data_IF_531977761470
#
_entry.id   IF_531977761470
#
_cell.length_a   1.000
_cell.length_b   1.000
_cell.length_c   1.000
_cell.angle_alpha   90.00
_cell.angle_beta   90.00
_cell.angle_gamma   90.00
#
_symmetry.space_group_name_H-M   'P 1'
#
loop_
_entity.id
_entity.type
_entity.pdbx_description
1 polymer ?
#
# COMPACT_ATOMS: atom_id res chain seq x y z
N UNK A 1 -17.95 15.25 0.29
CA UNK A 1 -17.36 14.49 -0.68
C UNK A 1 -16.53 12.59 -0.10
N UNK A 2 -17.05 13.01 1.66
CA UNK A 2 -16.53 11.80 2.39
C UNK A 2 -17.09 10.41 1.84
N UNK A 3 -18.68 10.29 1.20
CA UNK A 3 -19.46 9.53 0.51
C UNK A 3 -18.82 8.96 -0.75
N UNK A 4 -18.31 9.68 -1.41
CA UNK A 4 -17.55 9.52 -2.91
C UNK A 4 -16.52 8.79 -2.93
N UNK A 5 -15.40 8.81 -1.37
CA UNK A 5 -14.03 8.65 -0.91
C UNK A 5 -14.60 7.27 -0.24
N UNK A 6 -15.26 7.27 0.76
CA UNK A 6 -15.75 5.58 0.74
C UNK A 6 -16.12 4.36 0.29
N UNK A 7 -17.05 4.80 -0.96
CA UNK A 7 -17.68 3.98 -2.03
C UNK A 7 -16.10 3.79 -3.09
N UNK A 8 -15.30 4.48 -3.25
CA UNK A 8 -14.40 4.31 -4.06
C UNK A 8 -13.23 3.63 -2.91
N UNK A 9 -13.16 3.53 -2.17
CA UNK A 9 -11.85 2.42 -1.12
C UNK A 9 -12.40 1.55 -0.90
N UNK A 10 -13.99 1.53 -0.53
CA UNK A 10 -14.95 -0.41 -0.68
C UNK A 10 -15.02 -0.79 -1.96
N UNK A 11 -15.09 -0.62 -2.87
CA UNK A 11 -14.93 -0.74 -4.52
C UNK A 11 -13.48 -1.61 -4.68
N UNK A 12 -12.80 -0.93 -4.03
CA UNK A 12 -11.19 -1.26 -4.28
C UNK A 12 -10.26 -1.97 -3.58
N UNK A 13 -11.12 -2.17 -2.16
CA UNK A 13 -10.67 -3.71 -1.19
C UNK A 13 -11.71 -4.63 -1.69
N UNK A 14 -13.10 -4.56 -1.94
CA UNK A 14 -13.69 -5.77 -2.47
C UNK A 14 -12.77 -6.40 -3.74
N UNK A 15 -12.45 -5.19 -4.20
CA UNK A 15 -11.71 -6.21 -5.71
C UNK A 15 -10.18 -6.57 -5.41
N UNK A 16 -9.57 -6.08 -3.94
CA UNK A 16 -8.12 -6.78 -3.48
C UNK A 16 -8.17 -8.01 -3.09
N UNK A 17 -9.67 -7.96 -2.26
CA UNK A 17 -9.93 -9.51 -1.66
C UNK A 17 -10.15 -10.75 -3.10
N UNK A 18 -10.82 -10.60 -3.91
CA UNK A 18 -11.23 -11.23 -4.76
C UNK A 18 -9.43 -11.21 -5.65
N UNK A 19 -8.98 -10.43 -6.08
CA UNK A 19 -7.25 -10.74 -6.77
C UNK A 19 -6.55 -11.50 -5.60
N UNK A 20 -6.41 -11.75 -4.22
CA UNK A 20 -5.95 -12.49 -3.32
C UNK A 20 -6.30 -13.92 -3.72
N UNK A 21 -7.35 -13.95 -3.77
CA UNK A 21 -8.06 -15.39 -3.95
C UNK A 21 -7.62 -16.08 -5.21
N UNK A 22 -7.46 -15.75 -5.97
CA UNK A 22 -7.15 -15.61 -7.85
C UNK A 22 -5.50 -15.34 -7.93
N UNK A 23 -5.01 -15.03 -6.82
CA UNK A 23 -3.26 -15.05 -7.02
C UNK A 23 -2.88 -14.25 -8.27
N UNK A 24 -3.80 -13.07 -9.02
CA UNK A 24 -3.38 -12.21 -9.76
C UNK A 24 -2.80 -11.35 -9.45
N UNK A 25 -1.37 -10.88 -9.66
CA UNK A 25 -0.06 -10.24 -8.67
C UNK A 25 -0.41 -8.59 -9.21
N UNK A 26 -0.08 -8.71 -10.80
CA UNK A 26 -0.42 -7.31 -11.04
C UNK A 26 -1.95 -6.15 -10.67
N UNK A 27 -2.71 -6.91 -10.88
CA UNK A 27 -4.11 -6.29 -10.63
C UNK A 27 -4.36 -5.85 -9.67
N UNK A 28 -3.62 -6.71 -8.14
CA UNK A 28 -3.46 -6.31 -6.75
C UNK A 28 -2.23 -5.25 -6.94
N UNK A 29 -1.86 -5.25 -7.43
CA UNK A 29 -0.93 -4.22 -7.06
C UNK A 29 -1.29 -2.82 -7.83
N UNK A 30 -2.10 -3.15 -9.38
CA UNK A 30 -2.95 -1.79 -9.26
C UNK A 30 -4.17 -1.26 -8.73
N UNK A 31 -4.39 -2.07 -7.55
CA UNK A 31 -5.29 -1.73 -6.93
C UNK A 31 -4.45 -1.54 -5.54
N UNK A 32 -4.06 -1.73 -5.09
CA UNK A 32 -3.00 -1.00 -4.03
C UNK A 32 -2.63 0.21 -4.34
N UNK A 33 -2.18 0.81 -5.85
CA UNK A 33 -2.06 1.77 -5.88
C UNK A 33 -2.86 2.74 -6.14
N UNK A 34 -4.24 2.43 -6.29
CA UNK A 34 -5.47 3.21 -6.50
C UNK A 34 -6.21 3.53 -4.96
N UNK A 35 -5.86 2.39 -3.94
CA UNK A 35 -6.01 2.51 -3.17
C UNK A 35 -5.80 3.68 -2.11
N UNK A 36 -4.24 4.09 -2.32
CA UNK A 36 -3.37 5.23 -1.55
C UNK A 36 -3.66 6.29 -2.25
N UNK A 37 -3.76 5.96 -3.99
CA UNK A 37 -4.17 7.77 -4.92
C UNK A 37 -5.10 8.30 -4.13
N UNK A 38 -6.23 7.36 -4.02
CA UNK A 38 -7.66 7.96 -3.93
C UNK A 38 -7.43 8.97 -2.63
N UNK A 39 -6.59 8.61 -1.55
CA UNK A 39 -6.60 9.40 -0.71
C UNK A 39 -5.92 11.04 -1.09
N UNK A 40 -4.88 11.14 -1.69
CA UNK A 40 -4.17 11.88 -2.22
C UNK A 40 -5.05 12.93 -3.74
N UNK A 41 -5.83 11.87 -4.34
CA UNK A 41 -6.90 12.51 -5.06
C UNK A 41 -7.91 13.52 -4.68
N UNK A 42 -8.34 12.94 -3.58
CA UNK A 42 -9.59 13.65 -2.82
C UNK A 42 -8.74 14.82 -1.80
N UNK A 43 -7.46 14.75 -1.37
CA UNK A 43 -6.85 16.32 -0.79
C UNK A 43 -7.18 17.54 -1.11
N UNK A 44 -7.77 17.46 -2.25
CA UNK A 44 -7.67 18.81 -2.82
C UNK A 44 -6.55 19.63 -3.17
N UNK A 45 -4.74 18.70 -3.21
CA UNK A 45 -3.49 19.41 -3.07
C UNK A 45 -2.47 19.02 -4.60
N UNK A 46 -2.98 19.39 -5.36
CA UNK A 46 -2.14 18.94 -6.61
C UNK A 46 -0.73 18.35 -6.54
N UNK A 47 0.31 19.47 -5.56
CA UNK A 47 1.51 19.02 -5.45
C UNK A 47 1.68 17.52 -4.75
N UNK A 48 0.74 17.20 -3.55
CA UNK A 48 0.45 16.12 -2.95
C UNK A 48 0.67 14.67 -3.94
N UNK A 49 -0.85 14.90 -5.14
CA UNK A 49 -0.70 14.23 -5.63
C UNK A 49 0.26 13.73 -7.09
N UNK A 50 1.37 14.87 -7.56
CA UNK A 50 2.34 14.75 -8.21
C UNK A 50 3.53 14.04 -7.61
N UNK A 51 3.50 14.42 -6.41
CA UNK A 51 4.69 13.87 -5.34
C UNK A 51 4.44 11.87 -5.34
N UNK A 52 2.97 12.02 -5.17
CA UNK A 52 2.93 10.63 -4.93
C UNK A 52 3.35 9.79 -6.49
N UNK A 53 2.83 10.48 -7.83
CA UNK A 53 3.00 9.62 -8.71
C UNK A 53 4.30 9.31 -9.06
N UNK A 54 5.13 10.84 -8.81
CA UNK A 54 6.60 10.48 -9.11
C UNK A 54 7.53 9.74 -7.77
N UNK A 55 6.95 9.14 -6.85
CA UNK A 55 7.42 8.31 -6.35
C UNK A 55 7.10 6.46 -6.30
N UNK A 56 5.76 6.78 -6.84
CA UNK A 56 5.33 5.50 -6.98
C UNK A 56 5.67 4.25 -7.40
N UNK A 57 6.24 4.52 -8.70
CA UNK A 57 7.22 4.00 -9.89
C UNK A 57 8.68 3.31 -8.97
N UNK A 58 8.98 4.12 -8.05
CA UNK A 58 10.52 3.29 -7.77
C UNK A 58 10.27 2.75 -6.22
N UNK A 59 8.88 2.69 -6.12
CA UNK A 59 8.62 1.47 -4.78
C UNK A 59 7.94 0.44 -5.26
N UNK A 60 7.17 0.54 -6.54
CA UNK A 60 6.80 -0.60 -7.48
C UNK A 60 7.99 -1.63 -8.05
N UNK A 61 8.97 -0.75 -8.46
CA UNK A 61 10.01 -1.42 -8.69
C UNK A 61 10.94 -2.01 -7.32
N UNK A 62 11.23 -1.40 -6.37
CA UNK A 62 11.53 -2.20 -5.44
C UNK A 62 10.88 -3.31 -5.26
N UNK A 63 9.42 -3.19 -4.75
CA UNK A 63 8.77 -4.66 -4.53
C UNK A 63 8.94 -5.92 -4.96
N UNK A 64 8.85 -5.66 -6.43
CA UNK A 64 8.97 -6.36 -7.28
C UNK A 64 10.48 -7.43 -7.32
N UNK A 65 10.94 -6.44 -7.04
CA UNK A 65 12.47 -7.20 -6.57
C UNK A 65 12.69 -7.93 -5.61
N UNK A 66 12.09 -7.39 -4.29
CA UNK A 66 12.51 -7.69 -3.10
C UNK A 66 11.94 -8.50 -2.23
N UNK A 67 10.78 -8.98 -2.78
CA UNK A 67 9.51 -9.32 -2.26
C UNK A 67 9.15 -10.83 -3.32
N UNK A 68 9.78 -12.00 -2.28
CA UNK A 68 9.41 -13.02 -3.01
C UNK A 68 7.96 -13.80 -3.06
N UNK A 69 7.53 -13.57 -1.61
CA UNK A 69 6.28 -14.34 -1.46
C UNK A 69 5.32 -12.98 -1.60
N UNK A 70 4.70 -13.05 -2.15
CA UNK A 70 3.58 -11.54 -2.67
C UNK A 70 2.00 -11.98 -2.05
N UNK A 71 1.95 -13.55 -1.81
CA UNK A 71 0.66 -13.78 -1.69
C UNK A 71 0.65 -13.50 0.57
N UNK A 72 1.21 -13.86 1.15
CA UNK A 72 1.13 -13.59 2.55
C UNK A 72 1.24 -11.93 2.60
N UNK A 73 2.09 -11.35 2.01
CA UNK A 73 2.05 -9.98 1.95
C UNK A 73 0.64 -8.98 1.64
N UNK A 74 0.39 -9.84 0.48
CA UNK A 74 -1.41 -9.28 0.21
C UNK A 74 -2.21 -9.47 0.96
N UNK A 75 -2.56 -10.73 1.48
CA UNK A 75 -3.65 -11.05 2.14
C UNK A 75 -3.14 -9.80 3.68
N UNK A 76 -2.23 -9.75 3.76
CA UNK A 76 -1.95 -8.75 5.02
C UNK A 76 -2.15 -7.29 4.87
N UNK A 77 -1.72 -7.33 3.57
CA UNK A 77 -2.01 -5.82 3.02
C UNK A 77 -3.58 -5.12 2.71
N UNK A 78 -4.29 -6.47 1.98
CA UNK A 78 -5.89 -6.30 2.44
C UNK A 78 -6.88 -5.72 3.56
N UNK A 79 -5.86 -6.36 4.44
CA UNK A 79 -6.71 -6.46 5.95
C UNK A 79 -6.21 -5.21 6.49
N UNK A 80 -5.12 -4.64 6.46
CA UNK A 80 -4.71 -3.84 6.98
C UNK A 80 -5.41 -2.40 6.18
N UNK A 81 -5.47 -2.60 4.91
CA UNK A 81 -6.51 -1.55 4.27
C UNK A 81 -8.05 -1.81 4.87
N UNK A 82 -9.11 -2.69 5.02
CA UNK A 82 -10.09 -2.87 5.67
C UNK A 82 -9.74 -1.81 6.92
N UNK A 83 -8.97 -2.12 7.60
CA UNK A 83 -9.15 -1.66 8.62
C UNK A 83 -8.54 -0.02 8.89
N UNK A 84 -7.97 0.47 8.02
CA UNK A 84 -8.11 1.91 7.66
C UNK A 84 -8.86 2.49 7.20
N UNK A 85 -10.15 1.61 6.22
CA UNK A 85 -11.42 2.26 5.71
C UNK A 85 -12.28 2.21 6.81
N UNK A 86 -12.46 1.03 7.09
CA UNK A 86 -13.00 1.00 8.93
C UNK A 86 -13.04 2.41 9.55
N UNK A 87 -11.63 2.49 10.10
CA UNK A 87 -11.51 3.26 10.84
C UNK A 87 -11.92 4.79 9.82
N UNK A 88 -11.83 5.37 8.60
CA UNK A 88 -12.12 6.63 8.30
C UNK A 88 -13.69 6.46 7.91
N UNK A 89 -14.52 5.14 7.74
CA UNK A 89 -16.26 5.04 7.94
C UNK A 89 -16.62 5.67 9.02
N UNK A 90 -15.98 5.19 9.94
CA UNK A 90 -16.32 5.54 11.44
C UNK A 90 -16.10 6.95 11.74
N UNK A 91 -14.84 7.98 11.07
CA UNK A 91 -15.31 9.39 11.18
C UNK A 91 -14.18 9.58 12.03
N UNK A 92 -13.50 8.47 12.22
CA UNK A 92 -11.82 8.33 13.03
C UNK A 92 -10.57 8.58 12.33
N UNK A 93 -10.67 9.48 11.82
CA UNK A 93 -9.70 10.04 11.28
C UNK A 93 -7.92 10.32 11.63
N UNK A 94 -8.10 10.33 12.98
CA UNK A 94 -6.65 10.22 14.03
C UNK A 94 -6.12 8.47 13.52
N UNK A 95 -7.17 7.72 14.52
CA UNK A 95 -6.86 6.31 13.68
C UNK A 95 -6.40 5.98 12.37
N UNK A 96 -7.60 6.39 11.18
CA UNK A 96 -6.82 5.69 9.97
C UNK A 96 -5.83 6.19 9.87
N UNK A 97 -5.31 7.49 9.93
CA UNK A 97 -4.11 8.39 9.77
C UNK A 97 -2.76 7.34 10.60
N UNK A 98 -3.14 6.93 11.75
CA UNK A 98 -2.07 5.84 12.62
C UNK A 98 -1.84 4.30 12.03
N UNK A 99 -2.72 3.95 11.02
CA UNK A 99 -2.78 2.90 10.96
C UNK A 99 -2.61 3.07 9.19
N UNK A 100 -2.77 3.90 8.66
CA UNK A 100 -2.06 4.30 7.32
C UNK A 100 -0.36 4.45 7.71
N UNK A 101 0.23 5.12 8.48
CA UNK A 101 1.76 5.16 9.14
C UNK A 101 2.08 3.97 9.25
N UNK A 102 1.51 2.99 9.87
CA UNK A 102 2.01 1.98 10.67
C UNK A 102 2.08 0.76 8.82
N UNK A 103 1.25 0.79 8.26
CA UNK A 103 1.15 -0.03 7.58
C UNK A 103 2.41 0.51 6.56
N UNK A 104 2.45 1.75 6.12
CA UNK A 104 3.82 2.03 5.22
C UNK A 104 4.75 1.67 5.80
N UNK A 105 5.12 1.85 7.57
CA UNK A 105 6.48 1.57 8.00
C UNK A 105 6.24 -0.33 7.82
N UNK A 106 5.92 -0.71 8.13
CA UNK A 106 5.56 -2.24 8.06
C UNK A 106 6.17 -2.81 6.58
N UNK A 107 5.16 -2.10 5.41
CA UNK A 107 6.37 -2.37 4.15
C UNK A 107 7.79 -2.21 3.79
N UNK A 108 8.10 -0.55 4.81
CA UNK A 108 9.76 -0.54 4.72
C UNK A 108 10.92 -1.46 5.30
N UNK A 109 10.31 -1.73 6.50
CA UNK A 109 10.78 -2.41 7.49
C UNK A 109 11.78 -3.70 6.39
N UNK A 110 11.34 -4.52 6.22
CA UNK A 110 11.66 -5.92 5.28
C UNK A 110 12.82 -5.10 3.84
N UNK A 111 11.98 -3.89 3.66
CA UNK A 111 13.46 -3.66 2.51
C UNK A 111 14.20 -2.86 3.07
N UNK A 112 14.69 -2.47 4.56
CA UNK A 112 15.46 -1.86 5.69
C UNK A 112 16.72 -3.28 5.94
N UNK A 113 15.86 -4.67 6.41
CA UNK A 113 16.49 -5.77 6.86
C UNK A 113 17.29 -6.18 5.60
N UNK A 114 17.00 -6.41 4.36
CA UNK A 114 17.40 -6.90 2.99
C UNK A 114 18.56 -5.79 2.79
N UNK A 115 18.72 -4.75 2.44
CA UNK A 115 19.30 -3.69 2.32
C UNK A 115 20.71 -3.90 3.12
N UNK A 116 20.82 -3.91 4.70
CA UNK A 116 21.26 -3.99 5.52
C UNK A 116 22.47 -5.85 5.62
N UNK A 117 21.49 -6.51 4.89
CA UNK A 117 21.81 -7.97 4.78
C UNK A 117 22.96 -7.29 3.57
N UNK A 118 22.51 -7.03 2.60
CA UNK A 118 23.43 -6.53 0.72
C UNK A 118 25.00 -6.01 1.48
N UNK A 119 24.92 -5.18 2.55
CA UNK A 119 25.94 -4.03 3.02
C UNK A 119 26.92 -5.03 3.99
N UNK A 120 26.46 -6.38 4.47
CA UNK A 120 27.10 -7.15 5.51
C UNK A 120 27.41 -8.18 4.66
N UNK A 121 27.53 -8.37 3.93
CA UNK A 121 28.07 -9.61 2.70
C UNK A 121 29.48 -9.27 2.41
N UNK A 122 30.23 -9.96 2.74
CA UNK A 122 31.66 -10.17 2.21
C UNK A 122 31.56 -10.16 0.86
N UNK A 123 32.63 -9.15 0.61
CA UNK A 123 32.94 -8.72 -1.27
C UNK A 123 33.48 -10.17 -1.34
N UNK A 124 32.62 -10.69 -2.63
CA UNK A 124 33.19 -11.55 -3.31
C UNK A 124 34.53 -11.55 -3.95
N UNK A 125 35.52 -12.37 -3.10
CA UNK A 125 36.73 -12.62 -4.17
C UNK A 125 37.06 -12.99 -5.47
#
# INVERSE_FOLDING_TARGET
NQAKVIARLEGIVAQQSRQVEQAAYRRHQSLDKQFHRTFFDYSGNARLVRAYDDNIVLWDTHIAIYFKDYRSIWTRTVEQHRQILSAYQAGDYQMAQELMAAHFLEAVIPLKELLSQEDAAPAAD
#
